data_IF_087997027813
#
_entry.id   IF_087997027813
#
_cell.length_a   1.000
_cell.length_b   1.000
_cell.length_c   1.000
_cell.angle_alpha   90.00
_cell.angle_beta   90.00
_cell.angle_gamma   90.00
#
_symmetry.space_group_name_H-M   'P 1'
#
loop_
_entity.id
_entity.type
_entity.pdbx_description
1 polymer ?
#
# COMPACT_ATOMS: atom_id res chain seq x y z
N UNK A 1 13.34 5.42 -12.14
CA UNK A 1 12.84 6.61 -12.85
C UNK A 1 11.54 5.66 -13.64
N UNK A 2 12.61 4.89 -14.17
CA UNK A 2 11.56 3.93 -15.32
C UNK A 2 10.38 3.10 -15.02
N UNK A 3 10.29 2.75 -13.69
CA UNK A 3 9.24 2.22 -12.55
C UNK A 3 8.30 3.44 -11.97
N UNK A 4 8.21 4.46 -12.06
CA UNK A 4 7.19 5.12 -11.63
C UNK A 4 6.43 5.43 -12.99
N UNK A 5 6.62 5.03 -14.15
CA UNK A 5 5.24 5.27 -15.21
C UNK A 5 4.31 4.05 -15.40
N UNK A 6 5.01 3.49 -14.35
CA UNK A 6 4.36 1.79 -14.80
C UNK A 6 2.63 1.85 -13.98
N UNK A 7 1.81 1.05 -14.90
CA UNK A 7 0.59 1.18 -14.40
C UNK A 7 -0.08 1.17 -12.46
N UNK A 8 0.54 0.11 -11.93
CA UNK A 8 0.39 0.02 -10.83
C UNK A 8 0.96 1.33 -9.75
N UNK A 9 1.65 2.11 -10.12
CA UNK A 9 2.19 3.23 -9.52
C UNK A 9 0.90 4.63 -9.54
N UNK A 10 0.33 4.01 -10.86
CA UNK A 10 -1.18 5.24 -11.56
C UNK A 10 -2.34 4.56 -11.04
N UNK A 11 -2.17 3.41 -10.16
CA UNK A 11 -3.48 2.70 -9.93
C UNK A 11 -4.11 2.51 -8.51
N UNK A 12 -5.00 2.65 -8.17
CA UNK A 12 -5.88 2.42 -6.97
C UNK A 12 -7.03 1.58 -7.15
N UNK A 13 -6.94 0.80 -6.03
CA UNK A 13 -8.05 -0.19 -5.40
C UNK A 13 -8.96 0.86 -5.00
N UNK A 14 -10.34 0.73 -5.27
CA UNK A 14 -11.52 1.44 -4.66
C UNK A 14 -12.40 0.33 -3.55
N UNK A 15 -12.26 0.26 -2.75
CA UNK A 15 -13.40 -0.93 -2.27
C UNK A 15 -14.43 -0.37 -1.16
N UNK A 16 -15.59 -1.14 -0.94
CA UNK A 16 -16.65 -0.87 -0.54
C UNK A 16 -17.70 0.23 -1.10
N UNK A 17 -17.27 -0.09 -2.66
CA UNK A 17 -18.00 0.62 -3.56
C UNK A 17 -19.40 -0.22 -3.29
N UNK A 18 -20.96 0.33 -2.98
CA UNK A 18 -22.06 -0.12 -3.26
C UNK A 18 -22.08 -0.87 -4.76
N UNK A 19 -23.18 -2.20 -4.25
CA UNK A 19 -23.39 -2.95 -5.56
C UNK A 19 -23.87 -2.31 -6.70
N UNK A 20 -24.28 -1.02 -6.58
CA UNK A 20 -24.94 -0.30 -7.62
C UNK A 20 -24.36 0.70 -8.53
N UNK A 21 -23.12 0.97 -7.54
CA UNK A 21 -22.07 1.89 -8.70
C UNK A 21 -21.58 1.50 -9.82
N UNK A 22 -21.45 1.86 -11.14
CA UNK A 22 -21.26 1.94 -12.32
C UNK A 22 -19.66 2.63 -12.09
N UNK A 23 -18.99 1.87 -13.64
CA UNK A 23 -17.85 2.98 -13.94
C UNK A 23 -17.88 4.40 -13.97
N UNK A 24 -19.26 4.81 -14.34
CA UNK A 24 -19.61 6.42 -14.62
C UNK A 24 -19.46 7.00 -13.61
N UNK A 25 -20.02 6.61 -12.25
CA UNK A 25 -20.24 7.11 -10.95
C UNK A 25 -19.35 6.84 -10.35
N UNK A 26 -18.25 5.89 -10.76
CA UNK A 26 -16.86 5.84 -9.90
C UNK A 26 -16.23 6.84 -10.33
N UNK A 27 -15.90 6.81 -11.72
CA UNK A 27 -15.06 7.96 -12.50
C UNK A 27 -15.47 9.37 -12.15
N UNK A 28 -16.64 9.87 -12.01
CA UNK A 28 -16.71 11.38 -11.47
C UNK A 28 -16.14 11.45 -10.75
N UNK A 29 -16.31 11.22 -9.29
CA UNK A 29 -15.81 11.66 -8.16
C UNK A 29 -13.98 11.61 -8.29
N UNK A 30 -13.42 10.75 -9.00
CA UNK A 30 -12.02 10.88 -8.67
C UNK A 30 -11.18 11.74 -10.12
N UNK A 31 -12.15 12.32 -11.13
CA UNK A 31 -11.40 12.89 -12.22
C UNK A 31 -11.01 14.29 -11.76
N UNK A 32 -11.39 14.66 -10.21
CA UNK A 32 -11.12 15.88 -9.97
C UNK A 32 -10.45 16.16 -9.27
N UNK A 33 -9.76 14.78 -9.11
CA UNK A 33 -7.66 14.94 -8.68
C UNK A 33 -7.19 14.51 -9.71
N UNK A 34 -7.11 14.02 -11.09
CA UNK A 34 -6.36 14.15 -12.28
C UNK A 34 -7.24 13.25 -13.40
N UNK A 35 -6.46 12.87 -14.07
CA UNK A 35 -6.98 12.25 -15.58
C UNK A 35 -7.15 11.15 -15.26
N UNK A 36 -8.77 10.60 -15.23
CA UNK A 36 -8.14 8.56 -15.40
C UNK A 36 -8.15 8.18 -16.90
N UNK A 37 -6.98 6.99 -17.00
CA UNK A 37 -7.04 6.59 -18.03
C UNK A 37 -7.88 5.47 -18.31
N UNK A 38 -8.19 4.76 -17.02
CA UNK A 38 -9.31 3.44 -16.91
C UNK A 38 -9.92 3.69 -15.75
N UNK A 39 -10.45 2.74 -15.52
CA UNK A 39 -12.11 2.64 -14.67
C UNK A 39 -12.43 1.37 -14.54
N UNK A 40 -12.48 1.02 -13.87
CA UNK A 40 -13.57 -0.36 -13.92
C UNK A 40 -14.03 -1.19 -12.62
N UNK A 41 -15.32 -1.54 -12.14
CA UNK A 41 -15.81 -1.93 -11.61
C UNK A 41 -15.83 -3.61 -11.52
N UNK A 42 -15.15 -3.80 -10.60
CA UNK A 42 -15.29 -5.24 -10.63
C UNK A 42 -16.50 -6.48 -10.87
N UNK A 43 -16.94 -7.25 -11.87
CA UNK A 43 -18.12 -7.69 -11.48
C UNK A 43 -17.90 -9.38 -11.82
N UNK A 44 -19.16 -9.71 -11.18
CA UNK A 44 -19.12 -11.45 -11.63
C UNK A 44 -18.98 -11.94 -12.70
N UNK A 45 -18.35 -12.70 -13.46
CA UNK A 45 -18.33 -13.23 -15.04
C UNK A 45 -19.77 -13.83 -15.37
N UNK A 46 -20.14 -14.49 -14.57
CA UNK A 46 -21.53 -15.08 -15.03
C UNK A 46 -22.62 -14.47 -14.55
N UNK A 47 -23.00 -13.43 -13.56
CA UNK A 47 -24.12 -12.98 -13.06
C UNK A 47 -24.35 -10.99 -13.29
N UNK A 48 -23.23 -10.99 -13.49
CA UNK A 48 -22.56 -9.72 -14.18
C UNK A 48 -22.72 -8.46 -12.77
N UNK A 49 -23.01 -8.99 -11.85
CA UNK A 49 -23.51 -8.14 -10.28
C UNK A 49 -22.18 -7.45 -9.90
N UNK A 50 -21.91 -5.83 -9.37
CA UNK A 50 -20.54 -5.86 -8.84
C UNK A 50 -20.15 -6.60 -7.70
N UNK A 51 -18.90 -6.97 -7.50
CA UNK A 51 -18.35 -7.38 -6.55
C UNK A 51 -18.22 -6.65 -5.08
N UNK A 52 -18.41 -5.13 -5.17
CA UNK A 52 -18.22 -4.21 -4.18
C UNK A 52 -16.90 -3.27 -4.44
N UNK A 53 -15.76 -3.77 -5.20
CA UNK A 53 -14.50 -2.93 -5.19
C UNK A 53 -14.48 -3.05 -7.06
N UNK A 54 -13.68 -1.57 -7.29
CA UNK A 54 -12.95 -1.47 -8.88
C UNK A 54 -11.56 -0.83 -8.49
N UNK A 55 -10.83 -0.12 -9.75
CA UNK A 55 -9.78 0.02 -9.89
C UNK A 55 -10.14 1.59 -10.73
N UNK A 56 -9.36 2.50 -10.21
CA UNK A 56 -9.13 3.74 -10.77
C UNK A 56 -7.97 3.38 -11.36
N UNK A 57 -7.16 4.23 -12.74
CA UNK A 57 -5.82 4.56 -13.30
C UNK A 57 -5.84 6.10 -13.52
N UNK A 58 -4.70 6.55 -12.71
CA UNK A 58 -4.69 8.28 -13.06
C UNK A 58 -3.61 8.34 -14.21
N UNK A 59 -3.45 9.45 -14.87
CA UNK A 59 -2.55 8.93 -15.60
C UNK A 59 -1.02 9.66 -15.51
N UNK A 60 -0.78 9.86 -13.80
CA UNK A 60 0.84 10.07 -13.17
C UNK A 60 0.38 9.81 -11.96
N UNK A 61 1.45 9.29 -10.99
CA UNK A 61 1.50 8.87 -9.67
C UNK A 61 1.10 9.55 -8.90
N UNK A 62 1.53 11.56 -9.02
CA UNK A 62 0.80 12.31 -8.22
C UNK A 62 -0.08 12.69 -8.39
N UNK A 63 -1.05 12.21 -9.34
CA UNK A 63 -2.50 12.50 -9.40
C UNK A 63 -3.42 11.40 -8.36
N UNK A 64 -2.52 10.57 -8.17
CA UNK A 64 -2.84 9.76 -7.01
C UNK A 64 -2.73 9.82 -5.85
N UNK A 65 -1.71 10.53 -5.30
CA UNK A 65 -1.07 11.14 -4.23
C UNK A 65 -2.12 12.17 -3.90
N UNK A 66 -2.71 13.19 -5.08
CA UNK A 66 -3.49 13.86 -4.74
C UNK A 66 -4.92 13.24 -4.02
N UNK A 67 -5.06 12.04 -4.66
CA UNK A 67 -6.64 11.62 -4.68
C UNK A 67 -6.69 10.68 -3.23
N UNK A 68 -5.21 10.43 -2.64
CA UNK A 68 -5.15 9.47 -1.27
C UNK A 68 -5.16 10.90 -0.59
N UNK A 69 -4.49 11.90 -0.72
CA UNK A 69 -4.69 13.13 0.34
C UNK A 69 -5.97 13.69 0.83
N UNK A 70 -7.06 13.88 -0.54
CA UNK A 70 -8.47 13.68 -0.21
C UNK A 70 -9.48 12.86 0.66
N UNK A 71 -8.87 11.87 1.15
CA UNK A 71 -9.66 11.37 2.23
C UNK A 71 -10.25 11.31 2.76
N UNK A 72 -11.41 11.06 3.12
CA UNK A 72 -12.24 10.20 2.57
C UNK A 72 -12.76 10.80 1.87
N UNK A 73 -13.22 9.00 0.72
CA UNK A 73 -13.99 9.60 -0.54
C UNK A 73 -15.29 9.16 -0.33
N UNK A 74 -16.65 9.67 -0.95
CA UNK A 74 -17.73 9.09 -0.76
C UNK A 74 -18.05 8.76 -2.20
N UNK A 75 -18.98 7.31 -2.47
CA UNK A 75 -19.12 7.14 -3.88
C UNK A 75 -20.78 6.61 -3.75
N UNK A 76 -21.74 7.24 -4.31
CA UNK A 76 -22.83 6.60 -4.06
C UNK A 76 -23.48 6.79 -2.86
N UNK A 77 -23.34 8.04 -1.75
CA UNK A 77 -23.65 8.23 -0.88
C UNK A 77 -22.75 7.30 0.38
N UNK A 78 -21.91 6.39 0.00
CA UNK A 78 -20.75 5.59 1.14
C UNK A 78 -19.48 5.80 1.07
N UNK A 79 -19.02 5.88 1.99
CA UNK A 79 -17.50 6.32 2.08
C UNK A 79 -17.35 4.63 1.63
N UNK A 80 -15.99 4.97 0.46
CA UNK A 80 -15.40 3.98 -0.07
C UNK A 80 -13.46 4.02 0.89
N UNK A 81 -13.41 2.72 0.65
CA UNK A 81 -11.73 3.03 0.97
C UNK A 81 -10.83 3.01 -0.31
N UNK A 82 -10.24 3.82 -1.28
CA UNK A 82 -9.10 3.75 -1.77
C UNK A 82 -7.60 3.35 -0.98
N UNK A 83 -7.20 2.55 -1.90
CA UNK A 83 -5.62 1.88 -1.59
C UNK A 83 -5.01 1.67 -2.94
N UNK A 84 -3.20 1.82 -3.09
CA UNK A 84 -2.57 1.71 -3.74
C UNK A 84 -2.69 0.34 -3.97
N UNK A 85 -2.44 0.18 -5.54
CA UNK A 85 -2.30 -1.44 -5.81
C UNK A 85 -0.88 -1.82 -5.50
N UNK A 86 -1.22 -3.42 -5.30
CA UNK A 86 0.01 -3.92 -4.75
C UNK A 86 1.09 -4.20 -5.84
N UNK A 87 2.28 -4.22 -6.16
CA UNK A 87 2.54 -4.65 -6.99
C UNK A 87 2.53 -6.81 -7.49
N UNK A 88 2.26 -6.40 -8.92
CA UNK A 88 2.02 -8.16 -9.51
C UNK A 88 3.21 -8.98 -8.81
N UNK A 89 4.41 -8.90 -8.21
CA UNK A 89 5.50 -9.68 -7.87
C UNK A 89 5.20 -10.03 -6.80
N UNK A 90 4.73 -9.18 -5.61
CA UNK A 90 4.31 -9.09 -4.64
C UNK A 90 2.71 -9.68 -4.13
N UNK A 91 1.84 -9.27 -5.05
CA UNK A 91 0.21 -9.51 -4.79
C UNK A 91 0.39 -11.24 -4.22
N UNK A 92 0.90 -11.68 -4.66
CA UNK A 92 1.23 -13.58 -3.89
C UNK A 92 1.50 -13.82 -2.93
N UNK A 93 2.34 -13.18 -2.28
CA UNK A 93 2.96 -13.09 -0.83
C UNK A 93 1.71 -12.81 0.14
N UNK A 94 1.99 -13.62 1.24
CA UNK A 94 1.36 -13.81 2.49
C UNK A 94 1.30 -12.46 2.92
N UNK A 95 -0.30 -11.64 3.45
CA UNK A 95 0.24 -10.08 4.08
C UNK A 95 0.13 -9.31 2.37
N UNK A 96 0.51 -9.57 1.83
CA UNK A 96 0.68 -8.18 0.52
C UNK A 96 -0.62 -7.19 0.87
N UNK A 97 -1.64 -7.67 0.45
CA UNK A 97 -3.04 -6.38 0.88
C UNK A 97 -3.11 -6.40 2.32
N UNK A 98 -2.70 -6.83 2.76
CA UNK A 98 -3.28 -6.27 4.41
C UNK A 98 -2.77 -4.70 4.57
N UNK A 99 -3.56 -4.23 5.07
CA UNK A 99 -3.66 -2.65 5.90
C UNK A 99 -2.87 -2.26 6.29
N UNK A 100 -1.74 -2.16 6.77
CA UNK A 100 -0.55 -1.79 8.35
C UNK A 100 -0.18 -0.58 8.06
N UNK A 101 0.08 0.41 9.37
CA UNK A 101 0.56 1.57 9.21
C UNK A 101 2.58 1.54 9.53
N UNK A 102 2.78 0.48 10.11
CA UNK A 102 4.23 -0.08 10.14
C UNK A 102 5.19 -0.64 9.19
N UNK A 103 6.39 -0.37 8.67
CA UNK A 103 7.30 -0.64 8.18
C UNK A 103 8.51 -1.01 8.67
N UNK A 104 9.00 -2.08 8.18
CA UNK A 104 9.96 -3.12 8.56
C UNK A 104 11.05 -2.22 6.88
N UNK A 105 12.60 -2.23 7.86
CA UNK A 105 13.58 -1.59 6.69
C UNK A 105 14.98 -2.07 7.24
N UNK A 106 15.07 -3.05 6.41
CA UNK A 106 16.47 -3.88 6.33
C UNK A 106 17.40 -3.51 5.72
N UNK A 107 18.36 -4.08 5.62
CA UNK A 107 19.57 -3.74 4.91
C UNK A 107 20.36 -2.72 5.13
N UNK A 108 20.33 -1.77 6.20
CA UNK A 108 21.19 -0.55 6.90
C UNK A 108 21.86 -0.77 7.55
N UNK A 109 22.84 0.12 7.99
CA UNK A 109 24.19 -0.48 8.43
C UNK A 109 24.35 0.50 10.12
N UNK A 110 25.56 0.30 10.61
CA UNK A 110 25.96 0.69 12.18
C UNK A 110 25.72 2.40 11.93
N UNK A 111 26.07 2.74 10.73
CA UNK A 111 26.06 3.90 10.55
C UNK A 111 24.38 5.24 10.27
N UNK A 112 23.40 4.02 10.53
CA UNK A 112 22.57 4.65 9.81
C UNK A 112 21.11 4.79 11.11
N UNK A 113 21.14 5.99 11.58
CA UNK A 113 20.47 6.68 12.75
C UNK A 113 18.49 6.98 12.67
N UNK A 114 17.92 6.62 13.69
CA UNK A 114 17.18 7.14 13.48
C UNK A 114 16.43 8.53 12.76
N UNK A 115 17.41 9.56 12.83
CA UNK A 115 17.34 10.81 12.06
C UNK A 115 17.56 10.67 10.74
N UNK A 116 18.47 9.51 10.52
CA UNK A 116 18.64 9.45 8.76
C UNK A 116 17.11 8.59 8.18
N UNK A 117 16.51 7.73 9.08
CA UNK A 117 15.19 6.99 8.36
C UNK A 117 14.14 7.90 8.30
N UNK A 118 14.54 8.90 9.61
CA UNK A 118 12.77 10.11 9.69
C UNK A 118 13.29 10.96 8.58
N UNK A 119 14.27 11.58 7.87
CA UNK A 119 14.94 12.44 7.12
C UNK A 119 14.15 12.14 5.82
N UNK A 120 14.42 10.81 5.24
CA UNK A 120 13.74 10.12 4.18
C UNK A 120 12.42 10.05 3.96
N UNK A 121 12.22 8.89 5.35
CA UNK A 121 10.60 8.31 5.37
C UNK A 121 9.41 9.56 5.45
N UNK A 122 9.91 10.46 6.13
CA UNK A 122 8.80 11.78 6.30
C UNK A 122 8.03 12.51 4.90
N UNK A 123 9.22 11.92 3.58
CA UNK A 123 8.32 12.34 2.68
C UNK A 123 7.22 11.70 2.17
N UNK A 124 7.02 10.35 2.78
CA UNK A 124 6.28 9.77 2.31
C UNK A 124 4.78 9.80 3.22
N UNK A 125 4.43 10.42 4.44
CA UNK A 125 3.82 10.66 5.70
C UNK A 125 4.25 11.01 6.11
N UNK A 126 3.82 11.49 7.72
CA UNK A 126 3.62 11.66 9.14
C UNK A 126 4.35 10.50 9.83
N UNK A 127 5.49 10.75 10.03
CA UNK A 127 6.23 9.40 11.25
C UNK A 127 5.38 9.28 12.58
N UNK A 128 4.93 8.46 13.28
CA UNK A 128 4.25 8.62 14.69
C UNK A 128 5.62 8.07 15.74
N UNK A 129 6.47 6.86 14.89
CA UNK A 129 7.64 6.24 15.80
C UNK A 129 8.69 5.37 14.66
N UNK A 130 9.94 5.41 15.01
CA UNK A 130 11.05 5.26 14.50
C UNK A 130 11.80 4.22 15.61
N UNK A 131 11.67 2.59 15.16
CA UNK A 131 12.67 2.06 16.31
C UNK A 131 13.79 1.24 15.19
N UNK A 132 15.20 1.75 16.06
CA UNK A 132 16.03 0.81 14.93
C UNK A 132 16.37 -0.27 16.24
N UNK A 133 16.55 -1.08 15.80
CA UNK A 133 16.71 -2.73 16.19
C UNK A 133 18.08 -2.84 16.67
N UNK A 134 18.53 -2.82 18.07
CA UNK A 134 19.82 -3.70 18.58
C UNK A 134 19.71 -4.75 19.32
N UNK A 135 21.00 -5.39 19.27
CA UNK A 135 21.17 -7.04 19.92
C UNK A 135 21.23 -6.35 21.61
N UNK A 136 20.43 -7.15 22.28
CA UNK A 136 19.90 -7.08 23.72
C UNK A 136 20.96 -6.92 24.36
N UNK A 137 22.14 -7.99 23.78
CA UNK A 137 23.33 -8.60 24.71
C UNK A 137 24.39 -7.75 24.40
N UNK A 138 24.82 -7.66 22.89
CA UNK A 138 26.06 -6.29 22.35
C UNK A 138 25.48 -4.59 22.79
N UNK A 139 24.66 -4.63 22.43
CA UNK A 139 24.06 -3.16 21.84
C UNK A 139 24.20 -2.95 20.77
N UNK A 140 24.71 -3.41 20.01
CA UNK A 140 25.11 -3.31 18.42
C UNK A 140 23.90 -3.64 17.57
N UNK A 141 23.47 -2.65 16.76
CA UNK A 141 22.44 -2.28 15.78
C UNK A 141 22.42 -3.54 14.70
N UNK A 142 21.40 -4.62 14.79
CA UNK A 142 20.81 -5.43 13.71
C UNK A 142 21.13 -5.09 12.45
N UNK A 143 21.16 -3.91 11.87
CA UNK A 143 20.83 -3.79 10.36
C UNK A 143 19.31 -3.67 10.20
N UNK A 144 18.45 -3.38 10.90
CA UNK A 144 17.07 -3.19 10.55
C UNK A 144 16.73 -2.38 11.65
N UNK A 145 15.12 -1.51 10.87
CA UNK A 145 14.60 -0.89 12.36
C UNK A 145 13.14 -1.02 11.05
N UNK A 146 12.15 -0.20 12.26
CA UNK A 146 10.38 -0.26 11.74
C UNK A 146 10.14 1.30 11.75
N UNK A 147 9.76 1.58 11.12
CA UNK A 147 8.99 3.29 11.29
C UNK A 147 7.58 2.60 10.87
N UNK A 148 6.70 3.67 12.04
CA UNK A 148 5.83 3.52 12.06
C UNK A 148 5.00 5.02 11.60
N UNK A 149 4.00 4.99 11.02
CA UNK A 149 3.24 6.00 10.35
C UNK A 149 1.69 6.13 11.10
N UNK A 150 0.88 7.12 10.79
CA UNK A 150 -0.32 7.70 11.42
C UNK A 150 -0.92 6.92 10.09
N UNK A 151 -0.99 6.63 9.07
CA UNK A 151 -1.85 6.07 8.38
C UNK A 151 -1.24 5.13 7.41
N UNK A 152 -2.40 4.16 6.56
CA UNK A 152 -1.58 3.21 6.01
C UNK A 152 -0.86 3.47 4.66
N UNK A 153 -1.32 5.14 4.09
CA UNK A 153 -0.83 4.82 2.89
C UNK A 153 0.84 5.40 2.18
N UNK A 154 1.20 6.01 3.25
CA UNK A 154 2.79 6.34 3.21
C UNK A 154 3.55 4.44 2.86
N UNK A 155 2.59 3.91 3.83
CA UNK A 155 3.62 1.95 3.76
C UNK A 155 3.43 1.52 2.54
N UNK A 156 1.79 1.92 1.93
CA UNK A 156 1.49 1.14 0.90
C UNK A 156 2.20 1.78 -0.01
N UNK A 157 2.77 3.04 -0.22
CA UNK A 157 3.53 3.35 -1.19
C UNK A 157 5.12 3.45 -1.32
N UNK A 158 5.24 3.47 -0.21
CA UNK A 158 7.20 2.62 0.20
C UNK A 158 7.64 1.73 -0.53
N UNK A 159 6.41 0.44 -0.13
CA UNK A 159 6.46 -0.80 -0.33
C UNK A 159 6.45 -1.07 -2.36
N UNK A 160 5.75 0.26 -2.97
CA UNK A 160 5.76 -0.18 -4.28
C UNK A 160 7.05 -0.22 -5.21
N UNK A 161 8.11 0.39 -4.30
CA UNK A 161 9.57 -0.02 -4.51
C UNK A 161 10.23 -0.62 -3.28
N UNK A 162 10.52 -1.98 -3.65
CA UNK A 162 11.12 -3.04 -2.79
C UNK A 162 12.37 -2.49 -2.34
N UNK A 163 13.55 -1.55 -3.15
CA UNK A 163 14.58 -0.83 -2.62
C UNK A 163 14.65 0.55 -2.39
N UNK A 164 15.28 1.18 -0.99
CA UNK A 164 15.12 2.71 -1.13
C UNK A 164 16.57 3.50 -0.95
N UNK A 165 17.34 3.73 -1.41
CA UNK A 165 18.48 4.35 -1.12
C UNK A 165 18.03 5.13 0.12
N UNK A 166 18.92 4.75 1.45
CA UNK A 166 19.14 5.55 2.17
C UNK A 166 20.43 5.06 3.22
N UNK A 167 20.82 6.78 3.52
CA UNK A 167 22.32 7.09 3.73
C UNK A 167 23.44 6.42 3.33
N UNK A 168 22.89 6.30 1.78
CA UNK A 168 24.53 5.29 0.97
C UNK A 168 23.86 3.44 1.18
N UNK A 169 23.12 3.39 1.13
CA UNK A 169 22.93 1.66 1.71
C UNK A 169 21.37 1.71 1.05
N UNK A 170 21.48 0.65 0.34
CA UNK A 170 20.60 0.22 -0.59
C UNK A 170 19.73 -0.77 0.80
N UNK A 171 18.55 -0.09 1.24
CA UNK A 171 17.59 -1.13 2.72
C UNK A 171 16.40 -1.30 1.33
N UNK A 172 15.91 -2.21 1.71
CA UNK A 172 14.40 -3.40 1.48
C UNK A 172 13.61 -2.96 2.65
N UNK A 173 13.05 -2.58 2.05
CA UNK A 173 10.93 -2.39 2.83
C UNK A 173 10.70 -3.47 2.23
N UNK A 174 9.24 -3.78 3.21
CA UNK A 174 8.24 -4.37 2.90
C UNK A 174 7.31 -4.26 4.26
N UNK A 175 6.00 -4.74 4.42
CA UNK A 175 5.16 -3.96 5.24
C UNK A 175 5.41 -4.85 6.82
N UNK A 176 5.26 -4.49 7.87
CA UNK A 176 5.89 -4.91 8.73
C UNK A 176 4.62 -5.87 10.00
N UNK A 177 4.71 -7.22 9.38
CA UNK A 177 3.34 -7.72 9.93
C UNK A 177 4.00 -8.50 11.58
N UNK A 178 2.78 -8.27 12.35
CA UNK A 178 3.09 -9.53 13.13
C UNK A 178 2.71 -10.75 13.32
N UNK A 179 3.56 -11.44 14.06
CA UNK A 179 3.48 -12.84 14.32
C UNK A 179 1.40 -13.52 13.57
N UNK A 180 0.94 -13.01 14.57
CA UNK A 180 -0.65 -13.34 14.21
C UNK A 180 -0.78 -12.79 12.81
N UNK A 181 -0.56 -11.77 12.90
CA UNK A 181 -1.48 -11.40 10.98
C UNK A 181 -0.59 -11.84 10.09
N UNK A 182 0.50 -12.63 9.97
CA UNK A 182 1.49 -13.71 8.94
C UNK A 182 0.35 -14.89 9.27
N UNK A 183 0.01 -15.19 10.30
CA UNK A 183 -0.36 -16.81 10.52
C UNK A 183 -1.92 -16.17 9.95
N UNK A 184 -3.00 -15.29 10.03
CA UNK A 184 -4.32 -14.98 10.09
C UNK A 184 -4.22 -14.95 8.16
N UNK A 185 -3.00 -14.25 7.48
CA UNK A 185 -3.06 -13.95 6.46
C UNK A 185 -2.82 -15.45 5.30
N UNK A 186 -2.20 -16.28 5.95
CA UNK A 186 -1.85 -17.62 5.19
C UNK A 186 -2.87 -18.61 5.54
N UNK A 187 -3.46 -18.61 6.87
CA UNK A 187 -4.90 -19.18 6.64
C UNK A 187 -5.85 -18.84 6.33
N UNK A 188 -6.12 -17.49 5.47
CA UNK A 188 -6.88 -17.25 4.51
C UNK A 188 -6.87 -17.59 3.54
N UNK A 189 -5.55 -17.76 2.87
CA UNK A 189 -4.95 -18.12 1.58
C UNK A 189 -5.24 -19.21 1.42
N UNK A 190 -4.80 -20.25 2.25
CA UNK A 190 -5.08 -21.74 2.14
C UNK A 190 -6.85 -21.92 2.30
N UNK A 191 -7.36 -21.22 3.42
CA UNK A 191 -8.96 -21.73 3.24
C UNK A 191 -9.40 -21.07 2.01
N UNK A 192 -8.97 -20.37 0.99
CA UNK A 192 -9.51 -19.94 -0.12
C UNK A 192 -8.65 -20.70 -1.51
N UNK A 193 -8.19 -21.07 -1.28
CA UNK A 193 -7.40 -22.27 -2.09
C UNK A 193 -7.81 -23.75 -1.82
N UNK A 194 -8.77 -24.24 -0.02
CA UNK A 194 -9.43 -25.37 -0.17
C UNK A 194 -10.61 -25.15 -0.31
N UNK A 195 -11.18 -24.25 -0.70
CA UNK A 195 -12.41 -23.71 -0.84
C UNK A 195 -12.81 -24.59 -2.38
N UNK A 196 -12.10 -24.82 -3.35
CA UNK A 196 -12.75 -25.75 -4.22
C UNK A 196 -13.35 -25.02 -5.24
N UNK A 197 -13.28 -23.77 -5.48
CA UNK A 197 -14.42 -23.33 -6.31
C UNK A 197 -13.94 -23.45 -7.91
#
# INVERSE_FOLDING_TARGET
>A
MENRDKEQYRKLFIGGLSFNTSEENLRGPFEQWGKLTDCVVMRDPQTKRSRGFGFVTFSTPEEVDDAMAARPHKIDGRVVEPKRAVAREESGKPGAHLTVKKLFVGGIKDDTDEHHLRAYFKNYGKIETIEVITDRQSGKKRGFAFVSFDDHDPVDKVVLQKYHYVNGHNAEVRKALSRQEIMDAQSNRSGRGGGGF
#
